data_IF_248749554749
#
_entry.id   IF_248749554749
#
_cell.length_a   1.000
_cell.length_b   1.000
_cell.length_c   1.000
_cell.angle_alpha   90.00
_cell.angle_beta   90.00
_cell.angle_gamma   90.00
#
_symmetry.space_group_name_H-M   'P 1'
#
loop_
_entity.id
_entity.type
_entity.pdbx_description
1 polymer ?
#
# COMPACT_ATOMS: atom_id res chain seq x y z
N UNK A 1 -5.75 -35.37 -3.47
CA UNK A 1 -5.38 -34.22 -3.23
C UNK A 1 -5.89 -32.75 -3.22
N UNK A 2 -6.53 -32.89 -1.93
CA UNK A 2 -7.17 -31.22 -1.85
C UNK A 2 -6.54 -29.97 -2.25
N UNK A 3 -6.73 -29.68 -3.56
CA UNK A 3 -6.57 -28.32 -3.94
C UNK A 3 -6.99 -27.29 -2.67
N UNK A 4 -5.85 -26.88 -2.20
CA UNK A 4 -6.29 -25.79 -0.96
C UNK A 4 -6.49 -24.41 -2.39
N UNK A 5 -7.82 -24.43 -2.14
CA UNK A 5 -8.43 -22.94 -2.67
C UNK A 5 -7.43 -22.25 -1.58
N UNK A 6 -6.23 -21.34 -1.25
CA UNK A 6 -5.56 -20.76 -0.47
C UNK A 6 -6.33 -19.48 -1.05
N UNK A 7 -7.31 -18.72 -1.45
CA UNK A 7 -7.18 -17.44 -1.05
C UNK A 7 -6.74 -16.74 -0.59
N UNK A 8 -5.52 -15.91 -1.08
CA UNK A 8 -4.62 -15.13 -0.06
C UNK A 8 -5.43 -14.26 0.37
N UNK A 9 -5.48 -14.08 1.69
CA UNK A 9 -5.88 -13.22 2.98
C UNK A 9 -5.71 -11.93 2.67
N UNK A 10 -6.80 -10.66 2.15
CA UNK A 10 -6.40 -9.12 2.33
C UNK A 10 -5.84 -8.87 3.75
N UNK A 11 -5.02 -8.09 3.52
CA UNK A 11 -4.78 -7.33 4.93
C UNK A 11 -4.53 -5.40 4.74
N UNK A 12 -4.79 -5.05 5.19
CA UNK A 12 -4.43 -3.10 5.40
C UNK A 12 -3.27 -3.43 5.47
N UNK A 13 -2.57 -2.42 4.32
CA UNK A 13 -0.94 -2.14 4.11
C UNK A 13 -1.24 -0.80 4.73
N UNK A 14 0.36 -0.29 4.62
CA UNK A 14 0.21 1.06 5.44
C UNK A 14 1.57 1.72 3.82
N UNK A 15 1.09 2.40 3.05
CA UNK A 15 2.02 2.54 2.01
C UNK A 15 1.86 4.25 1.73
N UNK A 16 3.03 4.76 1.06
CA UNK A 16 3.24 6.03 0.51
C UNK A 16 2.77 5.47 -1.25
N UNK A 17 2.01 6.24 -1.47
CA UNK A 17 1.65 6.40 -2.80
C UNK A 17 1.87 8.21 -3.45
N UNK A 18 1.53 7.66 -5.13
CA UNK A 18 1.84 8.76 -5.69
C UNK A 18 1.11 9.89 -6.06
N UNK A 19 1.03 10.71 -6.50
CA UNK A 19 -0.25 11.56 -6.41
C UNK A 19 -0.34 11.35 -8.09
N UNK A 20 -1.73 11.50 -8.86
CA UNK A 20 -1.60 10.93 -10.27
C UNK A 20 -1.46 11.85 -11.27
N UNK A 21 -0.99 13.17 -10.48
CA UNK A 21 0.48 14.28 -11.56
C UNK A 21 1.44 14.13 -11.20
N UNK A 22 2.06 13.79 -10.39
CA UNK A 22 3.34 13.11 -9.66
C UNK A 22 4.66 13.02 -11.39
N UNK A 23 5.26 13.79 -11.19
CA UNK A 23 6.42 13.86 -11.98
C UNK A 23 7.85 12.54 -11.63
N UNK A 24 7.06 11.26 -12.50
CA UNK A 24 7.80 9.78 -11.78
C UNK A 24 8.88 9.72 -12.56
N UNK A 25 10.41 9.76 -11.90
CA UNK A 25 11.39 9.56 -12.90
C UNK A 25 11.82 7.90 -12.24
N UNK A 26 11.28 7.04 -13.36
CA UNK A 26 11.86 5.66 -13.16
C UNK A 26 12.80 5.08 -13.86
N UNK A 27 13.89 4.37 -13.23
CA UNK A 27 15.12 3.93 -13.40
C UNK A 27 14.41 2.43 -13.84
N UNK A 28 15.01 1.60 -15.14
CA UNK A 28 14.62 0.54 -15.45
C UNK A 28 15.68 -0.05 -15.74
N UNK A 29 17.82 0.38 -15.19
CA UNK A 29 18.31 -0.67 -15.80
C UNK A 29 18.47 -1.18 -14.59
N UNK A 30 17.72 -1.67 -13.28
CA UNK A 30 17.78 -3.12 -12.91
C UNK A 30 16.74 -3.96 -13.10
N UNK A 31 16.66 -5.16 -12.25
CA UNK A 31 15.28 -6.01 -12.29
C UNK A 31 13.99 -5.50 -12.08
N UNK A 32 14.37 -4.72 -11.12
CA UNK A 32 12.74 -3.78 -10.64
C UNK A 32 12.70 -2.78 -10.81
N UNK A 33 11.80 -1.85 -11.69
CA UNK A 33 11.75 -0.60 -11.88
C UNK A 33 11.49 0.46 -10.24
N UNK A 34 12.28 1.76 -10.43
CA UNK A 34 12.44 2.19 -9.29
C UNK A 34 12.45 3.97 -9.60
N UNK A 35 11.57 4.00 -8.72
CA UNK A 35 11.04 5.89 -8.43
C UNK A 35 12.90 6.94 -7.97
N UNK A 36 13.17 6.89 -9.06
CA UNK A 36 14.55 7.85 -8.49
C UNK A 36 14.40 9.19 -7.46
N UNK A 37 13.69 9.87 -7.89
CA UNK A 37 13.39 11.31 -7.64
C UNK A 37 12.40 11.16 -6.38
N UNK A 38 12.16 10.58 -5.50
CA UNK A 38 11.31 10.00 -4.85
C UNK A 38 11.13 11.38 -3.35
N UNK A 39 12.49 11.79 -3.16
CA UNK A 39 12.81 12.59 -2.16
C UNK A 39 12.09 14.33 -2.95
N UNK A 40 12.55 14.64 -3.89
CA UNK A 40 12.15 15.17 -4.57
C UNK A 40 10.43 15.68 -4.97
N UNK A 41 9.88 14.34 -4.57
CA UNK A 41 8.04 14.38 -4.89
C UNK A 41 7.44 14.24 -3.74
N UNK A 42 8.17 14.27 -2.47
CA UNK A 42 7.35 14.12 -1.08
C UNK A 42 7.77 15.75 -0.97
N UNK A 43 9.14 16.03 -1.22
CA UNK A 43 9.13 17.89 -0.81
C UNK A 43 8.38 18.60 -1.55
N UNK A 44 7.79 18.56 -2.98
CA UNK A 44 7.06 19.11 -3.60
C UNK A 44 5.51 18.34 -3.23
N UNK A 45 4.96 17.95 -1.88
CA UNK A 45 3.47 17.18 -1.83
C UNK A 45 3.07 16.67 -2.84
N UNK A 46 3.82 16.00 -3.50
CA UNK A 46 3.06 14.91 -4.52
C UNK A 46 3.32 13.31 -4.00
N UNK A 47 3.54 13.42 -3.24
CA UNK A 47 3.09 12.07 -2.66
C UNK A 47 2.50 11.46 -1.07
N UNK A 48 1.11 10.79 -1.02
CA UNK A 48 0.77 10.94 0.34
C UNK A 48 0.23 9.55 0.35
N UNK A 49 0.39 9.52 1.78
CA UNK A 49 -0.45 8.02 2.91
C UNK A 49 -1.24 7.84 2.80
N UNK A 50 -1.49 6.37 2.17
CA UNK A 50 -3.07 5.54 1.77
C UNK A 50 -3.17 4.30 2.76
N UNK A 51 -3.77 3.34 3.15
CA UNK A 51 -3.94 2.33 3.62
C UNK A 51 -4.61 1.50 2.22
N UNK A 52 -4.28 0.54 2.12
CA UNK A 52 -4.75 -0.39 0.46
C UNK A 52 -4.72 -1.64 0.96
N UNK A 53 -5.88 -2.54 0.74
CA UNK A 53 -5.81 -3.94 0.69
C UNK A 53 -4.91 -4.50 -0.36
N UNK A 54 -4.27 -5.56 0.19
CA UNK A 54 -2.63 -6.43 -0.46
C UNK A 54 -3.11 -7.61 0.13
N UNK A 55 -3.30 -8.42 -0.73
CA UNK A 55 -2.66 -9.47 -0.47
C UNK A 55 -1.46 -10.03 0.78
N UNK A 56 -1.76 -10.80 2.24
CA UNK A 56 -1.09 -11.04 2.62
C UNK A 56 0.87 -11.80 2.12
N UNK A 57 0.51 -12.48 0.89
CA UNK A 57 1.94 -13.02 0.65
C UNK A 57 2.62 -11.74 0.19
N UNK A 58 1.99 -11.16 -0.62
CA UNK A 58 2.68 -9.88 -1.54
C UNK A 58 2.82 -8.80 -0.61
N UNK A 59 2.36 -8.51 0.71
CA UNK A 59 2.90 -7.56 1.51
C UNK A 59 3.95 -8.36 2.52
N UNK A 60 3.81 -9.74 2.80
CA UNK A 60 5.24 -10.48 3.32
C UNK A 60 6.83 -10.36 2.21
N UNK A 61 6.04 -10.88 1.22
CA UNK A 61 7.12 -10.72 0.34
C UNK A 61 8.07 -9.43 0.11
N UNK A 62 7.28 -8.12 0.30
CA UNK A 62 7.70 -7.05 -0.17
C UNK A 62 8.11 -5.90 0.94
N UNK A 63 7.86 -7.05 2.41
CA UNK A 63 8.18 -6.09 3.41
C UNK A 63 7.30 -5.18 4.27
N UNK A 64 5.74 -5.09 3.39
CA UNK A 64 5.33 -3.89 4.08
C UNK A 64 4.71 -4.05 5.46
N UNK A 65 4.12 -2.68 5.92
CA UNK A 65 3.83 -2.54 6.75
C UNK A 65 2.23 -2.75 6.62
N UNK A 66 1.87 -3.91 7.64
CA UNK A 66 0.62 -4.44 7.52
C UNK A 66 -0.13 -3.46 9.15
N UNK A 67 -1.07 -3.27 8.76
CA UNK A 67 -1.82 -2.31 10.03
C UNK A 67 -2.44 -3.41 10.98
N UNK A 68 -2.56 -3.83 12.09
CA UNK A 68 -2.93 -4.58 12.54
C UNK A 68 -4.12 -4.34 13.58
N UNK A 69 -5.28 -5.03 14.46
CA UNK A 69 -6.16 -4.57 15.17
C UNK A 69 -5.49 -4.10 16.32
N UNK A 70 -5.57 -2.68 16.93
CA UNK A 70 -5.06 -2.26 17.71
C UNK A 70 -3.90 -1.24 17.20
N UNK A 71 -3.64 -0.89 15.91
CA UNK A 71 -2.64 0.34 15.56
C UNK A 71 -3.36 1.32 15.62
N UNK A 72 -2.30 2.62 15.65
CA UNK A 72 -3.05 4.21 15.57
C UNK A 72 -4.10 4.47 13.80
N UNK A 73 -3.06 3.35 13.63
CA UNK A 73 -4.14 3.87 12.15
C UNK A 73 -5.06 2.43 11.49
N UNK A 74 -5.68 1.68 12.39
CA UNK A 74 -6.57 0.79 12.25
C UNK A 74 -7.67 1.50 12.58
N UNK A 75 -8.82 0.74 11.38
CA UNK A 75 -10.11 1.59 11.04
C UNK A 75 -11.35 0.27 10.87
N UNK A 76 -12.43 0.06 11.54
CA UNK A 76 -13.44 -0.96 11.25
C UNK A 76 -14.12 -1.37 9.86
N UNK A 77 -14.22 -0.18 9.28
CA UNK A 77 -13.36 -0.58 7.62
C UNK A 77 -12.52 -1.71 7.20
N UNK A 78 -11.98 -1.95 7.91
CA UNK A 78 -10.86 -3.14 7.12
C UNK A 78 -11.39 -4.65 7.86
N UNK A 79 -12.26 -4.39 8.70
CA UNK A 79 -12.57 -5.75 9.29
C UNK A 79 -13.51 -6.23 7.85
N UNK A 80 -13.52 -6.01 6.80
CA UNK A 80 -14.66 -6.24 5.36
C UNK A 80 -13.73 -6.18 4.32
N UNK A 81 -12.38 -6.31 3.75
CA UNK A 81 -11.49 -5.66 2.56
C UNK A 81 -12.21 -6.27 1.69
N UNK A 82 -11.99 -5.60 0.47
CA UNK A 82 -12.54 -6.06 -0.77
C UNK A 82 -11.50 -5.94 -1.81
N UNK A 83 -10.68 -6.39 -2.64
CA UNK A 83 -9.48 -6.48 -3.49
C UNK A 83 -9.34 -5.26 -4.25
N UNK A 84 -8.30 -4.37 -4.22
CA UNK A 84 -8.69 -3.15 -4.83
C UNK A 84 -9.10 -1.95 -4.14
N UNK A 85 -9.40 -2.18 -2.75
CA UNK A 85 -10.06 -1.04 -1.78
C UNK A 85 -8.73 -0.02 -1.13
N UNK A 86 -9.07 0.96 -1.09
CA UNK A 86 -7.85 1.69 -1.03
C UNK A 86 -8.30 3.08 0.00
N UNK A 87 -8.05 3.66 0.48
CA UNK A 87 -8.68 4.62 1.78
C UNK A 87 -7.01 5.75 1.82
N UNK A 88 -7.41 7.02 1.67
CA UNK A 88 -6.21 8.12 2.00
C UNK A 88 -6.13 8.38 3.35
N UNK A 89 -4.81 8.74 3.80
CA UNK A 89 -4.92 8.66 5.30
C UNK A 89 -5.62 9.51 6.33
N UNK A 90 -5.79 10.86 5.77
CA UNK A 90 -6.38 11.98 5.64
C UNK A 90 -8.05 11.73 5.76
N UNK A 91 -8.47 10.53 4.86
CA UNK A 91 -10.13 10.34 4.67
C UNK A 91 -10.13 9.27 6.65
N UNK A 92 -9.52 8.87 7.16
CA UNK A 92 -9.37 8.05 7.67
C UNK A 92 -9.09 8.68 9.08
N UNK A 93 -8.83 9.36 9.12
CA UNK A 93 -8.13 10.21 10.68
C UNK A 93 -9.18 11.48 10.58
N UNK A 94 -10.13 12.08 9.73
CA UNK A 94 -10.84 13.11 9.55
C UNK A 94 -11.92 12.66 10.36
#
# INVERSE_FOLDING_TARGET
MSKADTSDELVPVHVVAYEKNADLEIDNSGEDATVVNHDELVDKGQTYQEIRALARSAAEEYDLDIVEPGDPLWDDRFNDLESGDSWRLEEIRG
#
